data_IF_549703687479
#
_entry.id   IF_549703687479
#
_cell.length_a   1.000
_cell.length_b   1.000
_cell.length_c   1.000
_cell.angle_alpha   90.00
_cell.angle_beta   90.00
_cell.angle_gamma   90.00
#
_symmetry.space_group_name_H-M   'P 1'
#
loop_
_entity.id
_entity.type
_entity.pdbx_description
1 polymer ?
#
# COMPACT_ATOMS: atom_id res chain seq x y z
N UNK A 1 -8.98 -5.49 11.55
CA UNK A 1 -9.70 -4.72 11.89
C UNK A 1 -10.53 -4.53 10.24
N UNK A 2 -9.83 -4.63 8.90
CA UNK A 2 -10.39 -4.78 7.33
C UNK A 2 -11.45 -5.57 7.40
N UNK A 3 -10.96 -6.56 8.12
CA UNK A 3 -12.69 -7.59 8.12
C UNK A 3 -13.80 -7.71 8.84
N UNK A 4 -13.34 -6.79 9.92
CA UNK A 4 -14.43 -6.00 10.86
C UNK A 4 -15.56 -5.31 10.03
N UNK A 5 -14.72 -4.15 9.38
CA UNK A 5 -15.25 -2.77 8.75
C UNK A 5 -16.45 -3.58 7.23
N UNK A 6 -15.64 -4.76 6.84
CA UNK A 6 -16.49 -5.09 5.50
C UNK A 6 -17.27 -6.20 6.29
N UNK A 7 -16.87 -6.84 6.96
CA UNK A 7 -18.86 -7.20 7.65
C UNK A 7 -19.56 -6.62 8.38
N UNK A 8 -19.42 -5.33 8.44
CA UNK A 8 -20.14 -4.17 8.52
C UNK A 8 -20.68 -3.44 7.56
N UNK A 9 -20.31 -3.57 6.53
CA UNK A 9 -21.03 -3.22 5.07
C UNK A 9 -22.18 -4.05 5.05
N UNK A 10 -22.12 -5.39 5.14
CA UNK A 10 -23.21 -6.41 4.72
C UNK A 10 -24.44 -5.89 5.71
N UNK A 11 -24.14 -5.04 6.99
CA UNK A 11 -25.62 -4.97 7.51
C UNK A 11 -26.07 -3.81 7.74
N UNK A 12 -25.14 -2.37 7.17
CA UNK A 12 -25.29 -1.07 7.65
C UNK A 12 -25.62 -0.37 6.29
N UNK A 13 -27.23 -0.27 5.93
CA UNK A 13 -27.35 0.25 4.62
C UNK A 13 -26.73 1.92 4.84
N UNK A 14 -26.22 1.95 5.39
CA UNK A 14 -25.07 3.80 5.12
C UNK A 14 -24.04 3.11 4.92
N UNK A 15 -23.46 1.92 4.71
CA UNK A 15 -22.33 1.92 3.62
C UNK A 15 -22.68 1.13 2.30
N UNK A 16 -23.77 0.60 2.34
CA UNK A 16 -24.23 -0.12 1.01
C UNK A 16 -24.13 0.36 -0.11
N UNK A 17 -24.04 -0.02 -1.23
CA UNK A 17 -24.08 1.51 -2.37
C UNK A 17 -22.94 2.71 -2.66
N UNK A 18 -21.89 2.16 -1.74
CA UNK A 18 -21.09 3.82 -1.48
C UNK A 18 -20.00 2.99 -1.97
N UNK A 19 -18.88 3.98 -2.32
CA UNK A 19 -17.51 4.03 -2.19
C UNK A 19 -17.35 4.65 -0.81
N UNK A 20 -16.26 4.00 -0.34
CA UNK A 20 -16.32 3.98 1.68
C UNK A 20 -15.08 4.42 1.32
N UNK A 21 -14.00 5.53 1.45
CA UNK A 21 -13.12 5.94 0.99
C UNK A 21 -12.06 5.02 3.25
N UNK A 22 -11.05 4.53 3.35
CA UNK A 22 -11.10 3.94 4.25
C UNK A 22 -9.29 4.11 4.57
N UNK A 23 -9.25 4.59 5.74
CA UNK A 23 -7.50 4.32 6.32
C UNK A 23 -7.60 4.13 7.69
N UNK A 24 -6.46 3.17 7.95
CA UNK A 24 -6.00 2.75 9.09
C UNK A 24 -5.68 3.84 10.24
N UNK A 25 -5.61 2.99 11.78
CA UNK A 25 -5.48 4.09 12.86
C UNK A 25 -4.41 5.27 12.55
N UNK A 26 -4.42 5.96 13.33
CA UNK A 26 -3.11 7.15 13.51
C UNK A 26 -2.82 7.63 12.48
N UNK A 27 -1.54 8.12 11.94
CA UNK A 27 -0.91 9.66 11.17
C UNK A 27 -1.09 8.78 9.70
N UNK A 28 -1.45 9.90 8.72
CA UNK A 28 -0.85 8.92 7.66
C UNK A 28 0.55 9.02 7.31
N UNK A 29 1.15 7.76 7.06
CA UNK A 29 2.20 6.78 6.87
C UNK A 29 2.65 7.47 5.50
N UNK A 30 3.62 7.80 5.24
CA UNK A 30 4.50 7.65 4.26
C UNK A 30 5.36 6.73 3.92
N UNK A 31 5.71 5.69 2.64
CA UNK A 31 6.62 4.88 2.51
C UNK A 31 7.83 5.10 3.01
N UNK A 32 8.44 5.98 3.02
CA UNK A 32 9.93 6.36 3.54
C UNK A 32 9.80 6.07 5.45
N UNK A 33 8.68 6.41 6.04
CA UNK A 33 8.72 6.46 7.93
C UNK A 33 8.31 4.96 7.44
N UNK A 34 7.98 4.33 6.42
CA UNK A 34 6.94 2.83 6.88
C UNK A 34 8.56 2.29 6.80
N UNK A 35 9.36 2.39 5.94
CA UNK A 35 10.48 1.46 5.84
C UNK A 35 11.59 1.97 7.11
N UNK A 36 11.81 3.05 7.50
CA UNK A 36 12.49 3.93 8.80
C UNK A 36 11.63 2.84 9.69
N UNK A 37 10.80 2.55 9.89
CA UNK A 37 10.13 2.19 11.61
C UNK A 37 10.34 0.39 11.44
N UNK A 38 10.55 -0.03 9.80
CA UNK A 38 10.99 -1.32 9.36
C UNK A 38 12.23 -1.66 10.03
N UNK A 39 13.14 -1.05 9.31
CA UNK A 39 14.79 -1.02 9.68
C UNK A 39 14.98 -0.51 10.96
N UNK A 40 14.20 -0.08 12.25
CA UNK A 40 14.13 0.07 13.36
C UNK A 40 13.56 -0.68 14.15
N UNK A 41 12.89 -1.86 13.97
CA UNK A 41 12.23 -2.34 14.75
C UNK A 41 13.24 -3.81 14.04
N UNK A 42 13.83 -3.77 12.93
CA UNK A 42 15.17 -4.81 12.88
C UNK A 42 16.42 -4.36 13.40
N UNK A 43 16.52 -3.58 14.49
CA UNK A 43 17.97 -2.89 14.34
C UNK A 43 18.60 -2.76 13.58
N UNK A 44 18.68 -2.37 12.93
CA UNK A 44 19.28 -2.02 11.46
C UNK A 44 19.63 -0.61 11.05
N UNK A 45 20.77 -0.18 10.21
CA UNK A 45 21.02 1.36 9.80
C UNK A 45 19.87 0.97 8.83
N UNK A 46 18.84 2.40 8.42
CA UNK A 46 18.02 2.96 7.23
C UNK A 46 18.95 2.92 6.56
N UNK A 47 18.55 2.25 4.84
CA UNK A 47 19.33 2.14 3.63
C UNK A 47 18.34 2.31 2.68
N UNK A 48 18.37 3.29 1.83
CA UNK A 48 17.03 3.34 1.19
C UNK A 48 18.39 3.71 -0.09
N UNK A 49 17.76 3.21 -1.56
CA UNK A 49 18.01 3.34 -2.80
C UNK A 49 16.89 3.83 -3.26
N UNK A 50 17.43 5.15 -3.92
CA UNK A 50 16.33 5.61 -4.74
C UNK A 50 16.11 5.60 -6.08
N UNK A 51 15.45 5.39 -6.58
CA UNK A 51 14.85 4.78 -7.98
C UNK A 51 14.18 5.94 -8.67
N UNK A 52 14.71 6.49 -9.29
CA UNK A 52 13.67 7.83 -10.50
C UNK A 52 12.39 7.06 -10.89
N UNK A 53 11.71 7.82 -10.88
CA UNK A 53 9.73 7.29 -11.40
C UNK A 53 10.64 7.55 -12.69
N UNK A 54 11.04 8.34 -13.79
CA UNK A 54 11.41 8.12 -15.35
C UNK A 54 12.07 7.02 -15.48
N UNK A 55 12.68 6.17 -14.81
CA UNK A 55 13.29 4.86 -14.95
C UNK A 55 12.23 3.70 -14.81
N UNK A 56 11.48 4.13 -14.06
CA UNK A 56 9.80 2.97 -14.06
C UNK A 56 8.99 3.29 -15.72
N UNK A 57 9.13 4.62 -16.10
CA UNK A 57 8.24 4.76 -17.04
C UNK A 57 9.52 4.02 -18.32
N UNK A 58 10.42 3.82 -18.50
CA UNK A 58 11.42 3.72 -19.24
C UNK A 58 11.56 1.82 -19.20
N UNK A 59 11.51 1.44 -17.97
CA UNK A 59 11.38 0.17 -18.13
C UNK A 59 9.68 -0.29 -18.33
N UNK A 60 8.71 0.35 -17.90
CA UNK A 60 7.48 0.02 -18.40
C UNK A 60 7.57 -0.20 -19.83
N UNK A 61 7.62 0.65 -20.57
CA UNK A 61 7.18 1.15 -21.99
C UNK A 61 8.30 -0.07 -22.59
N UNK A 62 9.54 -0.24 -22.42
CA UNK A 62 10.48 -1.57 -22.85
C UNK A 62 9.72 -3.10 -22.20
N UNK A 63 8.60 -3.23 -21.47
CA UNK A 63 8.39 -4.04 -21.23
C UNK A 63 7.02 -4.49 -22.05
N UNK A 64 6.57 -3.07 -21.93
CA UNK A 64 4.77 -3.20 -22.97
C UNK A 64 5.25 -3.62 -24.33
N UNK A 65 6.62 -2.78 -24.99
CA UNK A 65 6.80 -3.28 -26.35
C UNK A 65 7.21 -4.78 -26.67
N UNK A 66 7.95 -5.59 -25.53
CA UNK A 66 8.15 -7.17 -25.53
C UNK A 66 6.66 -7.96 -25.36
N UNK A 67 5.60 -6.91 -24.41
CA UNK A 67 4.83 -7.66 -24.49
C UNK A 67 4.02 -8.44 -25.21
N UNK A 68 4.00 -7.56 -26.44
CA UNK A 68 3.51 -7.76 -27.93
C UNK A 68 3.78 -9.36 -28.53
N UNK A 69 4.98 -9.43 -28.20
CA UNK A 69 5.37 -10.89 -28.48
C UNK A 69 5.38 -11.72 -27.26
N UNK A 70 5.46 -11.57 -26.28
CA UNK A 70 5.86 -12.47 -25.03
C UNK A 70 5.09 -12.21 -23.82
N UNK A 71 3.65 -13.09 -23.46
CA UNK A 71 2.78 -13.10 -22.47
C UNK A 71 3.65 -12.40 -21.34
N UNK A 72 4.19 -13.14 -20.95
CA UNK A 72 4.95 -12.86 -19.60
C UNK A 72 5.87 -11.82 -19.39
N UNK A 73 5.76 -10.97 -20.56
CA UNK A 73 6.77 -9.17 -20.82
C UNK A 73 5.06 -8.38 -20.16
N UNK A 74 4.09 -8.57 -20.75
CA UNK A 74 2.87 -8.04 -20.55
C UNK A 74 2.65 -8.10 -19.34
N UNK A 75 2.87 -9.23 -18.26
CA UNK A 75 2.40 -9.06 -17.05
C UNK A 75 3.14 -8.33 -16.19
N UNK A 76 4.38 -8.94 -16.66
CA UNK A 76 5.68 -7.77 -15.92
C UNK A 76 5.16 -6.35 -16.25
N UNK A 77 4.75 -5.82 -17.50
CA UNK A 77 4.72 -4.48 -17.48
C UNK A 77 3.16 -3.86 -16.69
N UNK A 78 2.59 -4.86 -16.44
CA UNK A 78 1.46 -4.32 -15.87
C UNK A 78 1.96 -4.14 -14.45
N UNK A 79 2.28 -5.08 -13.52
CA UNK A 79 2.80 -5.38 -12.28
C UNK A 79 3.43 -4.04 -12.12
N UNK A 80 4.53 -3.70 -13.08
CA UNK A 80 5.31 -2.54 -13.31
C UNK A 80 4.32 -1.21 -13.11
N UNK A 81 3.39 -1.37 -13.86
CA UNK A 81 2.40 -0.05 -14.07
C UNK A 81 1.89 0.57 -12.35
N UNK A 82 1.47 -1.04 -12.16
CA UNK A 82 0.66 -0.61 -10.21
C UNK A 82 1.54 -0.44 -9.52
N UNK A 83 3.45 -0.92 -9.72
CA UNK A 83 4.18 0.01 -8.98
C UNK A 83 4.29 1.05 -8.98
N UNK A 84 4.25 1.94 -10.42
CA UNK A 84 4.36 3.55 -10.30
C UNK A 84 2.90 4.07 -9.96
N UNK A 85 2.33 3.29 -9.84
CA UNK A 85 0.82 4.13 -9.22
C UNK A 85 1.14 4.24 -7.45
N UNK A 86 1.48 3.47 -7.25
CA UNK A 86 1.58 3.39 -6.04
C UNK A 86 2.96 4.61 -5.41
N UNK A 87 4.07 4.73 -6.46
CA UNK A 87 4.90 5.41 -5.86
C UNK A 87 4.65 7.00 -6.34
N UNK A 88 3.57 7.30 -7.03
CA UNK A 88 3.35 8.63 -7.51
C UNK A 88 1.89 8.82 -7.42
N UNK A 89 0.69 8.00 -6.88
CA UNK A 89 -0.21 8.67 -6.22
C UNK A 89 -0.73 8.52 -4.80
N UNK A 90 -1.28 9.13 -4.01
CA UNK A 90 -1.63 9.21 -2.88
C UNK A 90 -2.70 8.07 -2.32
N UNK A 91 -2.70 7.35 -1.44
CA UNK A 91 -3.53 6.67 -0.51
C UNK A 91 -5.15 7.21 0.01
N UNK A 92 -4.66 8.55 0.23
CA UNK A 92 -5.97 9.64 1.13
C UNK A 92 -6.56 10.04 0.01
N UNK A 93 -8.09 10.30 0.75
CA UNK A 93 -8.85 11.11 -0.28
C UNK A 93 -8.65 12.11 -0.42
N UNK A 94 -8.93 12.72 -1.35
CA UNK A 94 -8.61 14.10 -2.49
C UNK A 94 -10.08 14.74 -1.52
N UNK A 95 -9.45 16.17 -1.09
CA UNK A 95 -10.39 17.38 -0.70
C UNK A 95 -10.22 18.15 -1.39
N UNK A 96 -11.69 18.41 -2.23
CA UNK A 96 -12.06 19.37 -3.82
C UNK A 96 -11.63 20.57 -3.04
N UNK A 97 -12.03 21.12 -1.39
CA UNK A 97 -11.80 22.59 -0.78
C UNK A 97 -10.53 22.93 -0.97
N UNK A 98 -9.72 21.97 -0.43
CA UNK A 98 -7.98 22.61 -0.64
C UNK A 98 -7.86 22.52 -1.75
N UNK A 99 -8.14 21.36 -2.55
CA UNK A 99 -7.66 20.70 -4.08
C UNK A 99 -6.14 19.96 -3.93
N UNK A 100 -5.99 19.19 -2.42
CA UNK A 100 -5.32 18.18 -2.04
C UNK A 100 -5.22 16.94 -1.24
N UNK A 101 -4.64 16.23 -1.56
CA UNK A 101 -4.94 14.60 -0.66
C UNK A 101 -4.97 15.32 0.90
N UNK A 102 -5.88 14.63 1.76
CA UNK A 102 -6.22 15.26 3.30
C UNK A 102 -6.31 13.96 3.94
N UNK A 103 -5.13 14.01 4.46
CA UNK A 103 -5.03 12.94 6.30
C UNK A 103 -6.82 13.36 7.00
N UNK A 104 -6.69 14.29 7.05
CA UNK A 104 -7.78 14.57 7.70
C UNK A 104 -9.10 14.22 7.83
N UNK A 105 -9.25 14.22 6.06
CA UNK A 105 -10.52 13.79 5.56
C UNK A 105 -10.36 12.44 4.80
N UNK A 106 -9.80 11.75 5.52
CA UNK A 106 -9.26 10.32 5.53
C UNK A 106 -9.95 9.53 6.81
N UNK A 107 -10.76 8.74 6.33
CA UNK A 107 -12.05 8.20 7.67
C UNK A 107 -10.44 7.17 8.14
N UNK A 108 -10.35 7.29 9.69
CA UNK A 108 -9.36 5.84 9.90
C UNK A 108 -10.53 5.20 10.91
N UNK A 109 -9.91 3.71 10.55
CA UNK A 109 -10.91 2.30 11.22
C UNK A 109 -9.91 1.69 11.69
N UNK A 110 -10.17 1.09 13.25
CA UNK A 110 -9.13 -0.20 13.82
C UNK A 110 -8.47 0.29 14.79
N UNK A 111 -7.77 -0.70 15.42
CA UNK A 111 -6.86 -0.67 16.35
C UNK A 111 -5.34 -0.43 16.10
N UNK A 112 -4.90 -1.81 15.34
CA UNK A 112 -3.93 -2.34 15.07
C UNK A 112 -2.95 -1.43 14.27
N UNK A 113 -1.96 -0.45 14.85
CA UNK A 113 -0.81 0.08 14.15
C UNK A 113 -0.13 -0.88 13.42
N UNK A 114 0.40 -0.62 11.87
CA UNK A 114 1.38 -1.06 11.04
C UNK A 114 2.64 -1.35 12.07
N UNK A 115 3.11 -0.31 12.92
CA UNK A 115 5.00 0.15 13.42
C UNK A 115 4.34 -1.39 14.66
N UNK A 116 3.51 -1.51 15.68
CA UNK A 116 3.27 -2.06 16.58
C UNK A 116 3.66 -3.58 15.86
N UNK A 117 2.86 -3.90 14.82
CA UNK A 117 3.22 -5.91 13.73
C UNK A 117 4.14 -5.83 13.65
N UNK A 118 4.84 -4.61 13.02
CA UNK A 118 6.70 -4.90 12.55
C UNK A 118 7.47 -5.12 13.44
N UNK A 119 7.35 -4.59 15.09
CA UNK A 119 7.63 -5.16 16.43
C UNK A 119 7.67 -6.39 16.39
N UNK A 120 5.92 -6.18 16.81
CA UNK A 120 5.90 -8.05 16.80
C UNK A 120 6.77 -9.29 16.05
N UNK A 121 6.85 -8.77 14.59
CA UNK A 121 7.27 -9.90 13.62
C UNK A 121 9.15 -9.53 13.83
N UNK A 122 9.44 -8.08 14.11
CA UNK A 122 11.28 -8.51 14.47
C UNK A 122 11.45 -9.66 15.84
N UNK A 123 10.33 -9.22 16.73
CA UNK A 123 10.56 -10.19 17.97
C UNK A 123 10.00 -11.23 18.07
N UNK A 124 9.51 -11.74 16.85
CA UNK A 124 9.15 -13.06 16.20
C UNK A 124 7.87 -13.39 16.68
N UNK A 125 7.14 -12.72 17.56
CA UNK A 125 6.14 -13.51 17.77
C UNK A 125 4.92 -13.20 16.82
N UNK A 126 4.61 -13.11 15.77
CA UNK A 126 3.79 -13.00 14.91
C UNK A 126 3.99 -13.30 13.62
N UNK A 127 4.78 -13.87 12.85
CA UNK A 127 5.06 -14.24 11.55
C UNK A 127 3.32 -15.07 11.07
N UNK A 128 3.00 -14.46 9.89
CA UNK A 128 1.44 -14.98 9.52
C UNK A 128 1.88 -15.57 8.12
N UNK A 129 1.64 -17.02 8.78
CA UNK A 129 1.64 -18.11 7.56
C UNK A 129 1.57 -17.93 6.55
N UNK A 130 2.65 -17.59 5.54
CA UNK A 130 2.18 -17.61 4.22
C UNK A 130 1.42 -18.94 3.82
N UNK A 131 0.56 -18.73 3.46
CA UNK A 131 -0.41 -19.19 2.84
C UNK A 131 -0.11 -19.93 1.55
N UNK A 132 -0.11 -21.26 0.71
CA UNK A 132 0.34 -21.76 -0.30
C UNK A 132 -0.05 -20.84 -1.32
N UNK A 133 -1.24 -20.08 -1.53
CA UNK A 133 -1.64 -19.06 -2.27
C UNK A 133 -1.17 -17.67 -2.29
N UNK A 134 -0.33 -17.39 -1.75
CA UNK A 134 0.55 -16.02 -1.49
C UNK A 134 0.45 -15.83 -2.70
N UNK A 135 0.14 -14.75 -3.90
CA UNK A 135 0.67 -14.78 -5.12
C UNK A 135 2.10 -13.74 -4.86
N UNK A 136 2.64 -13.26 -4.04
CA UNK A 136 3.35 -11.95 -3.67
C UNK A 136 4.41 -12.82 -3.23
#
# INVERSE_FOLDING_TARGET
>A
DLADYLTGCLTDPNRQQKILPIGGPGDAITPIAQGEALFKALGQPVRFTYVPVRLLDVIIGALSVMGRLFPAAADKAELAKIGRYYATESMLVWDPQTNQYSADATPSHGRDHLFDAYADWAHGEAVPERREHAVF
#
